data_IF_544357640186
#
_entry.id   IF_544357640186
#
_cell.length_a   1.000
_cell.length_b   1.000
_cell.length_c   1.000
_cell.angle_alpha   90.00
_cell.angle_beta   90.00
_cell.angle_gamma   90.00
#
_symmetry.space_group_name_H-M   'P 1'
#
loop_
_entity.id
_entity.type
_entity.pdbx_description
1 polymer ?
#
# COMPACT_ATOMS: atom_id res chain seq x y z
N UNK A 1 -10.43 -15.30 -9.92
CA UNK A 1 -9.57 -14.72 -9.20
C UNK A 1 -8.25 -15.55 -8.05
N UNK A 2 -7.18 -14.39 -8.26
CA UNK A 2 -5.50 -15.05 -7.93
C UNK A 2 -5.86 -15.05 -6.48
N UNK A 3 -5.89 -16.18 -6.32
CA UNK A 3 -5.83 -16.62 -4.54
C UNK A 3 -4.28 -16.20 -4.31
N UNK A 4 -4.19 -15.36 -3.88
CA UNK A 4 -2.73 -15.15 -3.11
C UNK A 4 -2.33 -15.49 -1.97
N UNK A 5 -1.23 -16.56 -2.21
CA UNK A 5 -0.16 -17.26 -1.64
C UNK A 5 0.58 -15.93 -0.90
N UNK A 6 0.82 -15.75 -0.08
CA UNK A 6 1.74 -14.90 1.25
C UNK A 6 3.49 -14.65 0.21
N UNK A 7 3.48 -15.84 -0.57
CA UNK A 7 5.51 -15.99 -1.18
C UNK A 7 5.01 -16.66 -2.54
N UNK A 8 5.73 -15.88 -2.72
CA UNK A 8 5.97 -15.52 -4.60
C UNK A 8 5.14 -14.98 -5.61
N UNK A 9 4.11 -14.36 -5.21
CA UNK A 9 3.23 -13.50 -5.43
C UNK A 9 3.61 -12.65 -6.74
N UNK A 10 4.70 -11.74 -6.07
CA UNK A 10 4.88 -11.00 -6.56
C UNK A 10 6.16 -11.42 -8.00
N UNK A 11 6.99 -12.81 -7.84
CA UNK A 11 7.15 -13.35 -8.95
C UNK A 11 6.69 -14.16 -10.05
N UNK A 12 5.44 -14.77 -9.47
CA UNK A 12 4.60 -15.14 -10.26
C UNK A 12 3.83 -14.06 -11.50
N UNK A 13 3.49 -12.90 -10.55
CA UNK A 13 3.37 -11.38 -10.92
C UNK A 13 3.87 -11.13 -12.26
N UNK A 14 5.33 -11.22 -12.00
CA UNK A 14 6.05 -10.63 -13.14
C UNK A 14 6.28 -11.80 -14.15
N UNK A 15 6.42 -12.95 -13.83
CA UNK A 15 6.46 -13.97 -14.93
C UNK A 15 4.83 -14.14 -15.95
N UNK A 16 4.21 -13.85 -15.40
CA UNK A 16 2.90 -13.46 -16.06
C UNK A 16 2.96 -12.12 -16.45
N UNK A 17 3.48 -11.14 -16.35
CA UNK A 17 3.64 -10.14 -17.02
C UNK A 17 4.88 -10.09 -18.33
N UNK A 18 5.42 -10.77 -18.29
CA UNK A 18 6.84 -11.02 -19.52
C UNK A 18 6.41 -12.22 -20.92
N UNK A 19 4.91 -12.96 -20.01
CA UNK A 19 4.24 -13.63 -21.03
C UNK A 19 3.27 -13.08 -21.60
N UNK A 20 2.56 -12.06 -20.86
CA UNK A 20 1.32 -11.22 -21.77
C UNK A 20 1.56 -10.03 -20.92
N UNK A 21 2.17 -9.02 -21.34
CA UNK A 21 1.96 -7.82 -20.59
C UNK A 21 0.55 -6.83 -20.92
N UNK A 22 0.28 -7.12 -19.38
CA UNK A 22 -1.28 -6.64 -18.87
C UNK A 22 -0.55 -5.60 -17.74
N UNK A 23 -1.22 -4.19 -17.99
CA UNK A 23 -0.89 -3.60 -16.79
C UNK A 23 -1.73 -3.81 -15.22
N UNK A 24 -2.50 -4.48 -15.13
CA UNK A 24 -3.16 -5.06 -14.48
C UNK A 24 -2.09 -5.93 -13.82
N UNK A 25 -0.93 -6.34 -13.73
CA UNK A 25 -0.09 -7.19 -13.10
C UNK A 25 0.89 -6.06 -12.34
N UNK A 26 1.32 -4.95 -13.24
CA UNK A 26 1.62 -3.61 -12.52
C UNK A 26 1.27 -3.43 -11.45
N UNK A 27 -0.25 -2.77 -11.44
CA UNK A 27 -0.92 -1.97 -10.91
C UNK A 27 -0.61 -3.10 -9.37
N UNK A 28 -1.56 -4.11 -9.23
CA UNK A 28 -1.33 -5.57 -8.62
C UNK A 28 0.06 -5.20 -7.64
N UNK A 29 1.15 -5.62 -8.56
CA UNK A 29 2.51 -5.57 -7.91
C UNK A 29 3.01 -4.27 -7.32
N UNK A 30 1.97 -2.77 -7.97
CA UNK A 30 2.35 -1.88 -6.99
C UNK A 30 1.77 -1.35 -5.45
N UNK A 31 0.17 -2.17 -5.43
CA UNK A 31 -0.69 -2.32 -4.31
C UNK A 31 0.25 -3.36 -3.11
N UNK A 32 0.90 -4.82 -3.98
CA UNK A 32 1.39 -5.52 -3.02
C UNK A 32 2.66 -5.01 -2.50
N UNK A 33 3.70 -4.19 -3.15
CA UNK A 33 4.75 -3.93 -2.69
C UNK A 33 4.45 -2.66 -1.62
N UNK A 34 3.64 -1.87 -1.87
CA UNK A 34 3.08 -0.45 -0.50
C UNK A 34 2.57 -1.30 0.50
N UNK A 35 1.68 -1.76 0.28
CA UNK A 35 0.40 -2.43 0.98
C UNK A 35 1.01 -3.26 2.43
N UNK A 36 1.84 -4.38 1.63
CA UNK A 36 2.22 -5.78 2.24
C UNK A 36 3.51 -5.71 2.52
N UNK A 37 4.61 -5.34 1.41
CA UNK A 37 5.73 -6.14 1.49
C UNK A 37 6.71 -4.99 2.44
N UNK A 38 6.37 -3.87 1.65
CA UNK A 38 7.08 -2.39 2.86
C UNK A 38 6.45 -2.33 4.02
N UNK A 39 4.98 -2.75 4.09
CA UNK A 39 4.41 -2.62 5.28
C UNK A 39 4.79 -3.76 6.63
N UNK A 40 5.34 -4.97 5.92
CA UNK A 40 5.74 -5.88 6.87
C UNK A 40 7.12 -5.60 7.52
N UNK A 41 7.56 -4.70 7.21
CA UNK A 41 9.00 -4.94 7.60
C UNK A 41 9.14 -3.45 8.76
N UNK A 42 9.78 -3.70 9.60
CA UNK A 42 9.93 -2.89 10.73
C UNK A 42 11.62 -1.87 10.13
N UNK A 43 11.01 -0.91 9.74
CA UNK A 43 12.86 -0.04 8.78
C UNK A 43 13.47 0.18 10.07
N UNK A 44 13.54 0.55 11.16
CA UNK A 44 14.31 1.05 12.16
C UNK A 44 15.22 -0.13 12.79
N UNK A 45 14.24 -1.44 13.34
CA UNK A 45 14.91 -2.20 14.20
C UNK A 45 15.19 -3.60 13.72
N UNK A 46 14.52 -3.77 12.37
CA UNK A 46 14.70 -4.55 11.75
C UNK A 46 13.60 -5.90 12.16
N UNK A 47 13.11 -7.09 11.17
CA UNK A 47 12.47 -7.62 11.59
C UNK A 47 10.92 -7.89 10.70
N UNK A 48 10.48 -8.99 10.62
CA UNK A 48 9.19 -9.12 9.68
C UNK A 48 7.98 -9.77 10.27
N UNK A 49 6.88 -9.12 9.75
CA UNK A 49 5.81 -9.58 10.51
C UNK A 49 5.06 -10.92 9.76
N UNK A 50 4.76 -12.16 10.43
CA UNK A 50 4.24 -13.51 9.87
C UNK A 50 2.47 -12.70 9.80
N UNK A 51 1.77 -12.32 10.70
CA UNK A 51 0.40 -12.02 10.21
C UNK A 51 0.24 -10.23 10.92
N UNK A 52 -0.49 -9.97 9.64
CA UNK A 52 -1.32 -8.57 9.72
C UNK A 52 -2.52 -8.81 10.13
N UNK A 53 -2.71 -8.56 11.39
CA UNK A 53 -4.09 -8.09 11.84
C UNK A 53 -4.60 -7.62 11.25
N UNK A 54 -6.09 -7.62 10.56
CA UNK A 54 -7.35 -6.78 9.88
C UNK A 54 -8.05 -6.40 11.26
N UNK A 55 -8.38 -6.38 12.13
CA UNK A 55 -8.65 -6.05 13.36
C UNK A 55 -8.71 -4.79 13.64
N UNK A 56 -9.71 -4.20 13.84
CA UNK A 56 -9.21 -2.68 14.10
C UNK A 56 -8.60 -2.50 15.99
N UNK A 57 -7.72 -1.86 16.24
CA UNK A 57 -7.03 -2.19 17.55
C UNK A 57 -6.23 -3.02 17.99
N UNK A 58 -6.02 -3.59 17.25
CA UNK A 58 -4.45 -4.96 17.20
C UNK A 58 -3.28 -4.49 16.33
N UNK A 59 -2.17 -4.99 16.53
CA UNK A 59 -1.01 -4.39 16.14
C UNK A 59 -0.07 -5.75 15.57
N UNK A 60 1.11 -5.29 14.75
CA UNK A 60 1.73 -6.37 14.24
C UNK A 60 2.78 -6.96 15.33
N UNK A 61 3.34 -8.25 15.29
CA UNK A 61 4.42 -8.59 15.73
C UNK A 61 5.75 -8.72 15.04
N UNK A 62 6.65 -8.20 14.81
CA UNK A 62 8.04 -8.31 14.45
C UNK A 62 8.71 -9.43 14.64
N UNK A 63 9.76 -10.26 13.96
CA UNK A 63 10.48 -10.93 13.91
C UNK A 63 11.72 -10.30 14.62
N UNK A 64 12.29 -10.64 15.59
CA UNK A 64 13.65 -10.95 15.55
C UNK A 64 14.82 -10.95 14.68
N UNK A 65 15.08 -9.32 14.22
CA UNK A 65 16.86 -9.57 13.07
C UNK A 65 17.25 -11.06 12.96
N UNK A 66 17.79 -11.66 14.02
CA UNK A 66 18.98 -12.33 14.06
C UNK A 66 18.53 -13.87 14.40
N UNK A 67 17.32 -13.66 15.43
CA UNK A 67 16.97 -15.15 15.74
C UNK A 67 15.51 -16.01 15.51
N UNK A 68 14.77 -15.66 14.78
CA UNK A 68 13.65 -15.59 14.10
C UNK A 68 13.49 -16.00 12.85
N UNK A 69 13.25 -17.37 13.04
CA UNK A 69 13.58 -18.39 12.11
C UNK A 69 12.42 -18.45 11.22
N UNK A 70 11.03 -17.71 10.97
CA UNK A 70 9.52 -17.86 9.99
C UNK A 70 10.27 -17.86 8.49
N UNK A 71 9.53 -19.10 8.13
CA UNK A 71 9.08 -19.12 6.51
C UNK A 71 9.00 -17.14 6.16
N UNK A 72 8.34 -16.61 7.18
CA UNK A 72 8.12 -15.48 6.61
C UNK A 72 9.10 -14.09 6.58
N UNK A 73 9.94 -14.50 7.53
CA UNK A 73 11.35 -13.71 7.48
C UNK A 73 12.60 -13.74 6.32
N UNK A 74 12.04 -15.31 5.86
CA UNK A 74 12.79 -15.52 4.43
C UNK A 74 11.97 -15.01 3.00
N UNK A 75 10.79 -14.56 3.22
CA UNK A 75 10.11 -14.61 2.22
C UNK A 75 10.13 -12.86 1.86
N UNK A 76 10.34 -12.36 3.36
CA UNK A 76 10.49 -10.60 3.59
C UNK A 76 11.77 -10.65 2.85
N UNK A 77 12.85 -11.04 3.42
CA UNK A 77 14.03 -10.90 2.64
C UNK A 77 14.03 -11.00 0.78
N UNK A 78 13.72 -11.79 0.58
CA UNK A 78 13.67 -12.10 -0.67
C UNK A 78 13.09 -11.02 -1.57
N UNK A 79 11.49 -10.83 -0.82
CA UNK A 79 11.01 -9.91 -1.32
C UNK A 79 11.94 -8.24 -1.75
N UNK A 80 11.76 -8.21 -0.70
CA UNK A 80 12.92 -6.46 -0.59
C UNK A 80 14.38 -6.49 -1.79
N UNK A 81 14.40 -8.23 -2.62
CA UNK A 81 15.79 -7.66 -3.30
C UNK A 81 15.21 -7.88 -4.71
N UNK A 82 13.97 -7.72 -4.39
CA UNK A 82 13.35 -8.17 -5.99
C UNK A 82 12.48 -6.95 -6.46
N UNK A 83 12.71 -5.61 -6.06
CA UNK A 83 11.80 -4.49 -6.60
C UNK A 83 12.77 -4.14 -7.70
N UNK A 84 14.32 -4.17 -7.80
CA UNK A 84 14.25 -3.98 -9.10
C UNK A 84 14.64 -4.84 -10.54
N UNK A 85 14.05 -5.69 -10.49
CA UNK A 85 13.90 -7.32 -11.84
C UNK A 85 12.07 -6.53 -12.32
N UNK A 86 11.34 -5.61 -12.15
CA UNK A 86 9.83 -5.08 -12.14
C UNK A 86 9.79 -3.58 -12.63
N UNK A 87 11.16 -3.11 -12.23
CA UNK A 87 11.13 -1.30 -12.70
C UNK A 87 10.89 -1.37 -14.35
N UNK A 88 11.37 -2.09 -15.11
CA UNK A 88 11.79 -2.08 -16.41
C UNK A 88 11.46 -3.83 -17.02
N UNK A 89 10.36 -3.71 -18.09
CA UNK A 89 10.57 -4.52 -18.92
C UNK A 89 10.41 -4.35 -20.10
N UNK A 90 10.85 -5.09 -21.34
CA UNK A 90 11.09 -5.03 -22.46
C UNK A 90 11.07 -6.06 -23.60
N UNK A 91 9.99 -5.79 -24.69
CA UNK A 91 10.16 -6.39 -25.98
C UNK A 91 10.56 -5.71 -27.48
N UNK A 92 11.64 -6.58 -27.93
CA UNK A 92 11.59 -5.74 -29.09
C UNK A 92 12.51 -4.40 -28.71
N UNK A 93 11.97 -3.17 -29.65
CA UNK A 93 11.91 -2.33 -29.56
C UNK A 93 11.13 -1.28 -28.40
N UNK A 94 10.43 -1.81 -27.27
CA UNK A 94 9.35 -1.06 -26.79
C UNK A 94 10.29 -1.58 -25.29
N UNK A 95 9.93 -0.35 -24.28
CA UNK A 95 10.64 -0.38 -22.75
C UNK A 95 9.35 0.19 -22.33
N UNK A 96 9.26 -1.11 -21.19
CA UNK A 96 7.67 -0.71 -20.21
C UNK A 96 8.68 -0.30 -19.27
N UNK A 97 8.22 0.85 -18.43
CA UNK A 97 8.08 1.57 -16.95
C UNK A 97 6.83 1.01 -15.90
N UNK A 98 7.07 0.08 -14.99
CA UNK A 98 5.91 -0.44 -14.16
C UNK A 98 6.24 0.08 -12.74
N UNK A 99 7.13 0.03 -12.38
CA UNK A 99 7.44 1.07 -11.30
C UNK A 99 8.09 2.28 -11.39
N UNK A 100 7.37 3.39 -10.11
CA UNK A 100 8.41 4.41 -10.03
C UNK A 100 8.99 4.77 -8.99
N UNK A 101 10.10 3.47 -8.70
CA UNK A 101 11.65 3.67 -8.39
C UNK A 101 12.55 4.47 -8.79
N UNK A 102 12.98 5.12 -7.89
CA UNK A 102 14.04 5.91 -8.23
C UNK A 102 15.28 4.87 -9.04
N UNK A 103 15.71 5.25 -10.45
CA UNK A 103 16.76 4.19 -10.71
C UNK A 103 17.09 4.46 -11.90
N UNK A 104 18.50 3.80 -12.39
CA UNK A 104 19.38 4.22 -13.62
C UNK A 104 19.29 2.70 -14.54
N UNK A 105 18.29 2.86 -16.21
CA UNK A 105 18.20 1.73 -16.84
C UNK A 105 19.10 1.61 -17.86
N UNK A 106 20.41 0.88 -17.67
CA UNK A 106 21.45 0.53 -18.95
C UNK A 106 20.82 -0.69 -19.51
N UNK A 107 20.40 -0.13 -21.16
CA UNK A 107 19.82 -1.33 -21.95
C UNK A 107 21.26 -1.30 -22.82
N UNK A 108 21.66 -2.87 -22.86
CA UNK A 108 23.33 -2.57 -23.73
C UNK A 108 22.33 -2.54 -25.06
N UNK A 109 22.01 -3.39 -25.19
CA UNK A 109 21.43 -4.15 -26.77
C UNK A 109 20.83 -2.92 -27.49
N UNK A 110 19.82 -2.11 -27.14
CA UNK A 110 19.62 -0.74 -27.72
C UNK A 110 20.52 0.57 -27.16
N UNK A 111 21.45 0.55 -26.50
CA UNK A 111 22.59 1.76 -26.29
C UNK A 111 21.71 2.35 -25.78
N UNK A 112 20.59 1.86 -25.16
CA UNK A 112 19.90 3.26 -24.50
C UNK A 112 20.15 3.45 -22.65
N UNK A 113 20.38 4.23 -22.10
CA UNK A 113 20.51 4.55 -20.50
C UNK A 113 19.52 5.97 -20.20
N UNK A 114 18.69 5.50 -19.22
CA UNK A 114 17.87 5.89 -18.98
C UNK A 114 17.34 6.25 -17.36
N UNK A 115 17.08 7.45 -17.02
CA UNK A 115 17.51 7.82 -15.77
C UNK A 115 16.08 7.73 -14.92
N UNK A 116 15.70 7.49 -14.09
CA UNK A 116 14.24 7.64 -13.52
C UNK A 116 14.36 8.49 -12.03
N UNK A 117 13.80 9.52 -11.87
CA UNK A 117 13.73 10.16 -10.60
C UNK A 117 12.58 10.52 -10.28
N UNK A 118 12.28 10.27 -9.05
CA UNK A 118 10.71 9.87 -8.18
C UNK A 118 10.81 10.17 -7.06
N UNK A 119 10.13 10.24 -6.74
CA UNK A 119 9.69 10.75 -4.61
C UNK A 119 8.44 9.97 -4.37
N UNK A 120 7.97 9.26 -5.41
CA UNK A 120 6.30 8.52 -5.42
C UNK A 120 6.70 7.62 -3.87
N UNK A 121 5.51 7.34 -3.47
CA UNK A 121 4.17 7.81 -3.53
C UNK A 121 4.14 9.59 -2.63
N UNK A 122 5.30 10.11 -2.39
CA UNK A 122 5.25 11.03 -1.59
C UNK A 122 4.88 12.56 -2.66
N UNK A 123 5.25 12.05 -3.66
CA UNK A 123 5.17 13.18 -4.94
C UNK A 123 4.58 12.70 -6.20
N UNK A 124 4.13 13.21 -6.45
CA UNK A 124 2.74 12.69 -7.84
C UNK A 124 3.58 12.69 -9.19
N UNK A 125 4.68 13.64 -9.42
CA UNK A 125 6.04 13.85 -10.16
C UNK A 125 6.67 12.93 -10.73
N UNK A 126 7.03 12.54 -11.64
CA UNK A 126 8.03 11.15 -12.13
C UNK A 126 8.91 11.98 -13.20
N UNK A 127 9.92 12.65 -13.06
CA UNK A 127 11.19 12.47 -14.42
C UNK A 127 11.56 11.20 -15.07
N UNK A 128 11.66 11.22 -16.00
CA UNK A 128 12.75 10.23 -16.68
C UNK A 128 13.81 11.31 -17.34
N UNK A 129 14.93 10.76 -17.75
CA UNK A 129 15.92 11.55 -18.47
C UNK A 129 16.53 10.51 -19.52
N UNK A 130 16.99 10.90 -20.66
CA UNK A 130 17.33 10.17 -21.53
C UNK A 130 19.27 10.43 -21.39
N UNK A 131 20.11 9.59 -20.64
CA UNK A 131 21.68 10.20 -20.80
C UNK A 131 22.20 9.95 -21.67
N UNK A 132 21.95 8.17 -22.40
CA UNK A 132 21.68 7.79 -23.84
C UNK A 132 21.47 7.43 -24.57
N UNK A 133 21.72 7.56 -26.02
CA UNK A 133 20.72 6.69 -26.89
C UNK A 133 21.42 7.05 -28.42
N UNK A 134 21.44 5.38 -28.94
CA UNK A 134 21.42 5.49 -30.27
C UNK A 134 20.99 5.81 -31.48
N UNK A 135 20.08 6.39 -30.98
CA UNK A 135 19.09 7.38 -31.57
C UNK A 135 17.87 6.93 -33.27
N UNK A 136 18.01 5.79 -32.52
CA UNK A 136 16.76 4.71 -32.95
C UNK A 136 16.03 5.26 -32.64
N UNK A 137 14.86 4.60 -33.18
CA UNK A 137 13.20 4.90 -32.72
C UNK A 137 13.32 3.98 -31.68
N UNK A 138 12.74 4.27 -30.49
CA UNK A 138 12.20 3.45 -29.30
C UNK A 138 10.88 4.17 -28.90
N UNK A 139 10.26 2.78 -28.44
CA UNK A 139 8.71 2.73 -28.02
C UNK A 139 8.86 3.32 -26.45
N UNK A 140 8.92 3.80 -26.11
CA UNK A 140 8.58 4.21 -24.21
C UNK A 140 6.79 3.79 -23.90
N UNK A 141 6.49 2.99 -23.26
CA UNK A 141 5.36 2.83 -22.16
C UNK A 141 5.96 2.82 -21.03
N UNK A 142 4.80 4.10 -20.66
CA UNK A 142 4.90 4.45 -19.35
C UNK A 142 3.39 4.16 -18.40
N UNK A 143 3.58 3.57 -17.51
CA UNK A 143 2.04 3.07 -16.96
C UNK A 143 1.45 4.02 -16.65
N UNK A 144 -0.12 4.10 -16.62
CA UNK A 144 -0.85 5.07 -16.45
C UNK A 144 -1.87 3.93 -15.33
N UNK A 145 -1.94 3.98 -14.02
CA UNK A 145 -2.24 3.10 -13.34
C UNK A 145 -3.86 3.06 -13.34
N UNK A 146 -4.40 2.19 -13.09
CA UNK A 146 -6.13 2.72 -12.63
C UNK A 146 -6.90 3.23 -11.63
N UNK A 147 -5.69 3.53 -10.64
CA UNK A 147 -5.93 4.51 -9.54
C UNK A 147 -6.03 6.29 -9.78
N UNK A 148 -5.15 6.30 -11.38
CA UNK A 148 -5.11 7.51 -11.33
C UNK A 148 -5.90 7.90 -11.92
N UNK A 149 -6.58 9.45 -12.24
CA UNK A 149 -6.98 10.26 -13.08
C UNK A 149 -6.96 11.37 -13.64
N UNK A 150 -6.80 11.73 -15.00
CA UNK A 150 -6.14 12.71 -15.63
C UNK A 150 -4.55 12.94 -15.34
N UNK A 151 -3.93 11.97 -15.44
CA UNK A 151 -2.81 12.05 -15.74
C UNK A 151 -2.21 13.13 -17.01
N UNK A 152 -0.73 13.08 -16.83
CA UNK A 152 -0.24 14.29 -18.01
C UNK A 152 1.09 13.81 -18.21
N UNK A 153 1.65 13.70 -19.50
CA UNK A 153 2.71 13.73 -19.95
C UNK A 153 3.45 14.74 -20.47
N UNK A 154 4.74 15.11 -20.80
CA UNK A 154 5.14 16.01 -21.07
C UNK A 154 6.28 15.28 -21.61
N UNK A 155 7.13 15.83 -23.00
CA UNK A 155 8.74 15.20 -23.35
C UNK A 155 9.22 16.93 -24.12
N UNK A 156 10.23 17.34 -23.38
CA UNK A 156 10.97 18.43 -23.39
C UNK A 156 10.31 19.45 -23.14
N UNK A 157 9.07 19.54 -22.08
CA UNK A 157 8.72 20.47 -22.09
C UNK A 157 7.19 20.75 -22.88
N UNK A 158 6.98 19.64 -23.93
CA UNK A 158 5.63 20.40 -24.65
C UNK A 158 4.76 18.54 -24.09
N UNK A 159 3.43 19.28 -23.55
CA UNK A 159 2.48 18.10 -23.35
C UNK A 159 1.93 17.47 -24.21
N UNK A 160 1.82 16.40 -24.18
CA UNK A 160 1.48 14.99 -25.30
C UNK A 160 0.15 15.23 -25.00
N UNK A 161 -0.96 14.35 -26.14
CA UNK A 161 -2.42 14.16 -26.10
C UNK A 161 -2.45 12.97 -25.71
N UNK A 162 -2.62 13.30 -24.54
CA UNK A 162 -3.11 11.04 -24.19
C UNK A 162 -4.54 11.23 -24.41
N UNK A 163 -4.79 10.09 -25.23
CA UNK A 163 -6.11 9.37 -25.50
C UNK A 163 -6.27 8.36 -24.60
N UNK A 164 -5.57 7.42 -23.52
CA UNK A 164 -5.36 6.97 -22.79
C UNK A 164 -6.41 6.60 -21.76
N UNK A 165 -7.05 5.65 -21.51
CA UNK A 165 -7.88 5.66 -19.56
C UNK A 165 -6.88 4.97 -18.54
N UNK A 166 -7.01 5.53 -17.34
CA UNK A 166 -6.10 4.69 -16.65
C UNK A 166 -6.37 3.22 -16.51
N UNK A 167 -5.27 2.84 -16.46
CA UNK A 167 -4.89 1.06 -16.35
C UNK A 167 -4.58 0.71 -17.92
N UNK A 168 -4.10 1.85 -18.67
CA UNK A 168 -3.50 1.84 -19.85
C UNK A 168 -1.85 2.26 -19.68
N UNK A 169 -1.59 1.32 -20.91
CA UNK A 169 -0.22 2.48 -21.18
C UNK A 169 -0.08 3.52 -21.86
N UNK A 170 0.49 4.46 -21.46
CA UNK A 170 0.72 6.11 -22.20
C UNK A 170 1.77 5.14 -23.47
N UNK A 171 1.95 5.46 -24.40
CA UNK A 171 2.97 4.94 -25.49
C UNK A 171 3.07 6.29 -26.12
N UNK A 172 4.94 6.64 -25.85
CA UNK A 172 5.32 7.61 -26.86
C UNK A 172 6.57 6.86 -27.85
N UNK A 173 6.62 7.09 -28.77
CA UNK A 173 7.53 6.41 -30.32
C UNK A 173 8.12 7.53 -31.08
N UNK A 174 9.51 7.47 -30.69
CA UNK A 174 10.58 8.29 -31.35
C UNK A 174 11.52 8.09 -31.36
N UNK A 175 12.66 9.28 -32.23
CA UNK A 175 14.01 8.74 -31.66
C UNK A 175 14.39 10.01 -30.83
N UNK A 176 14.67 8.50 -29.29
CA UNK A 176 15.45 9.96 -28.23
C UNK A 176 16.88 9.73 -28.65
N UNK A 177 16.92 11.06 -28.08
CA UNK A 177 18.34 11.77 -27.95
C UNK A 177 18.90 12.24 -26.41
N UNK A 178 20.06 12.02 -26.48
CA UNK A 178 20.68 12.09 -24.99
C UNK A 178 20.16 13.62 -24.69
N UNK A 179 20.01 14.08 -23.22
CA UNK A 179 19.12 14.93 -22.61
C UNK A 179 18.10 15.17 -23.07
N UNK A 180 17.09 14.36 -23.98
CA UNK A 180 15.29 14.85 -23.43
C UNK A 180 14.83 13.88 -22.36
N UNK A 181 14.00 15.27 -21.98
CA UNK A 181 13.39 14.82 -20.70
C UNK A 181 11.87 13.95 -20.54
N UNK A 182 11.31 13.71 -19.90
CA UNK A 182 9.79 13.31 -19.94
C UNK A 182 9.39 13.45 -18.73
N UNK A 183 8.41 14.20 -18.28
CA UNK A 183 7.84 14.32 -17.24
C UNK A 183 6.57 13.85 -17.29
N UNK A 184 6.18 12.62 -16.33
CA UNK A 184 4.58 12.09 -15.74
C UNK A 184 4.05 12.99 -14.58
N UNK A 185 2.82 13.19 -14.84
CA UNK A 185 2.52 13.44 -13.43
C UNK A 185 1.13 12.37 -13.40
N UNK A 186 0.74 11.81 -11.91
CA UNK A 186 -0.05 10.78 -11.83
C UNK A 186 -0.55 11.00 -10.36
N UNK A 187 -1.59 12.34 -10.55
CA UNK A 187 -2.89 12.94 -9.19
C UNK A 187 -3.10 11.57 -8.76
N UNK A 188 -3.00 12.08 -7.58
CA UNK A 188 -3.54 10.97 -6.26
C UNK A 188 -5.19 11.85 -5.82
N UNK A 189 -5.74 10.52 -5.43
CA UNK A 189 -6.56 10.92 -4.88
C UNK A 189 -7.78 9.41 -3.53
N UNK A 190 -7.67 10.60 -3.00
CA UNK A 190 -8.58 9.58 -2.14
C UNK A 190 -9.96 8.67 -2.10
N UNK A 191 -9.77 7.82 -1.36
CA UNK A 191 -10.83 6.77 -2.50
C UNK A 191 -11.28 5.66 -0.69
N UNK A 192 -12.08 5.13 -0.96
CA UNK A 192 -12.84 4.38 -0.61
C UNK A 192 -12.62 2.52 -1.07
N UNK A 193 -12.36 1.87 0.32
CA UNK A 193 -12.23 0.56 -0.76
C UNK A 193 -13.23 -0.21 0.70
N UNK A 194 -14.20 -0.61 0.11
CA UNK A 194 -15.14 -1.66 0.87
C UNK A 194 -14.25 -3.42 1.36
N UNK A 195 -14.21 -3.36 2.14
CA UNK A 195 -13.98 -5.08 2.26
C UNK A 195 -15.12 -6.09 1.71
N UNK A 196 -14.24 -6.76 0.73
CA UNK A 196 -15.57 -7.67 0.06
C UNK A 196 -16.65 -8.93 0.80
N UNK A 197 -16.72 -9.05 2.02
CA UNK A 197 -17.42 -9.66 2.82
C UNK A 197 -18.06 -8.96 4.07
N UNK A 198 -17.85 -7.54 3.84
CA UNK A 198 -18.18 -7.01 4.97
C UNK A 198 -18.60 -5.75 4.70
N UNK A 199 -20.14 -5.62 4.61
CA UNK A 199 -20.96 -4.38 4.20
C UNK A 199 -20.54 -3.28 5.19
N UNK A 200 -20.12 -1.95 5.10
CA UNK A 200 -20.19 -0.63 6.04
C UNK A 200 -19.08 -0.76 6.56
N UNK A 201 -17.98 -1.83 6.24
CA UNK A 201 -16.00 -1.32 6.38
C UNK A 201 -15.29 -0.95 4.98
N UNK A 202 -14.75 0.24 5.58
CA UNK A 202 -13.87 0.53 4.22
C UNK A 202 -12.68 1.44 5.10
N UNK A 203 -11.69 0.97 4.23
CA UNK A 203 -10.42 2.00 4.24
C UNK A 203 -10.21 2.69 3.59
N UNK A 204 -9.68 3.46 3.56
CA UNK A 204 -9.39 4.94 3.04
C UNK A 204 -7.84 4.65 2.43
N UNK A 205 -7.66 4.94 0.76
CA UNK A 205 -6.75 5.11 0.15
C UNK A 205 -6.45 6.47 -0.25
N UNK A 206 -4.71 6.51 -0.64
CA UNK A 206 -4.78 7.71 -1.42
C UNK A 206 -3.41 7.25 -2.56
N UNK A 207 -4.02 6.96 -3.88
CA UNK A 207 -3.73 6.27 -5.30
C UNK A 207 -3.35 4.77 -4.65
N UNK A 208 -2.90 4.48 -4.62
CA UNK A 208 -2.04 3.05 -4.50
C UNK A 208 -2.12 2.88 -2.85
N UNK A 209 -1.74 3.73 -2.07
CA UNK A 209 -1.22 3.72 -0.38
C UNK A 209 -2.68 3.22 0.02
N UNK A 210 -2.68 2.19 0.82
CA UNK A 210 -3.24 2.26 2.13
C UNK A 210 -3.55 3.11 3.20
N UNK A 211 -4.63 4.05 3.88
CA UNK A 211 -3.85 4.69 5.14
C UNK A 211 -4.39 4.10 5.87
N UNK A 212 -3.89 4.25 7.28
CA UNK A 212 -3.95 3.79 8.76
C UNK A 212 -3.74 5.12 9.93
N UNK A 213 -4.82 4.82 10.80
CA UNK A 213 -5.08 5.49 11.90
C UNK A 213 -4.42 5.35 13.40
N UNK A 214 -3.23 5.27 13.50
CA UNK A 214 -2.79 4.70 14.92
C UNK A 214 -3.88 4.89 16.05
N UNK A 215 -4.21 4.17 16.76
CA UNK A 215 -4.67 3.76 18.03
C UNK A 215 -4.71 3.53 19.14
N UNK A 216 -3.24 3.38 19.30
CA UNK A 216 -2.36 3.44 20.74
C UNK A 216 -1.50 2.86 20.64
N UNK A 217 -0.38 2.40 22.08
CA UNK A 217 0.49 1.92 22.33
C UNK A 217 0.83 1.04 22.98
N UNK A 218 -0.38 0.31 24.46
CA UNK A 218 -0.54 0.23 25.40
C UNK A 218 -1.18 -0.99 25.27
N UNK A 219 -0.56 -2.34 26.14
CA UNK A 219 -0.45 -3.60 26.12
C UNK A 219 0.02 -4.41 24.94
N UNK A 220 0.78 -3.92 23.81
CA UNK A 220 1.77 -4.75 22.85
C UNK A 220 2.48 -5.79 23.57
N UNK A 221 1.95 -6.56 24.15
CA UNK A 221 2.97 -7.89 24.54
C UNK A 221 3.40 -8.39 23.41
N UNK A 222 5.20 -8.83 23.19
CA UNK A 222 5.67 -9.82 22.00
C UNK A 222 5.74 -8.88 21.07
N UNK A 223 5.70 -7.34 21.21
CA UNK A 223 6.05 -6.49 19.97
C UNK A 223 6.74 -7.09 18.57
N UNK A 224 8.23 -7.76 19.61
CA UNK A 224 9.50 -7.96 19.26
C UNK A 224 9.26 -9.28 19.65
N UNK A 225 9.17 -10.10 18.49
CA UNK A 225 8.68 -11.71 18.65
C UNK A 225 10.25 -11.98 19.99
N UNK A 226 9.89 -13.37 20.89
CA UNK A 226 10.76 -14.03 21.30
C UNK A 226 11.20 -15.36 20.41
N UNK A 227 12.25 -16.49 21.39
CA UNK A 227 12.63 -17.75 20.33
C UNK A 227 11.09 -18.52 20.59
N UNK A 228 10.50 -18.71 21.30
CA UNK A 228 9.56 -19.50 21.48
C UNK A 228 8.28 -19.52 19.83
N UNK A 229 7.73 -20.80 19.77
CA UNK A 229 7.13 -21.29 18.33
C UNK A 229 5.52 -20.28 18.44
N UNK A 230 5.28 -19.71 19.22
CA UNK A 230 3.81 -18.50 19.37
C UNK A 230 4.86 -17.68 19.14
N UNK A 231 5.86 -16.94 19.51
CA UNK A 231 6.45 -15.57 19.38
C UNK A 231 5.75 -15.16 18.00
N UNK A 232 5.36 -15.26 17.23
CA UNK A 232 4.98 -14.22 16.15
C UNK A 232 3.62 -13.96 16.31
N UNK A 233 2.75 -14.49 17.39
CA UNK A 233 1.50 -14.29 17.75
C UNK A 233 1.18 -13.03 18.37
N UNK A 234 0.39 -12.17 18.29
CA UNK A 234 -0.08 -10.88 19.16
C UNK A 234 -0.82 -11.74 20.51
N UNK A 235 -0.35 -11.67 21.14
CA UNK A 235 -1.00 -12.06 22.90
C UNK A 235 -1.32 -10.75 23.65
N UNK A 236 -1.23 -9.66 23.49
CA UNK A 236 -1.42 -8.47 24.45
C UNK A 236 -2.83 -8.23 24.09
N UNK A 237 -3.18 -7.99 25.43
CA UNK A 237 -4.65 -8.09 25.81
C UNK A 237 -5.41 -7.10 24.27
N UNK A 238 -6.35 -7.69 23.83
CA UNK A 238 -7.05 -6.76 22.77
C UNK A 238 -7.98 -5.75 22.93
N UNK A 239 -7.92 -4.42 22.59
CA UNK A 239 -8.84 -3.56 22.67
C UNK A 239 -10.35 -3.93 21.52
N UNK A 240 -11.12 -3.34 22.71
CA UNK A 240 -12.75 -3.30 22.43
C UNK A 240 -13.47 -2.70 21.24
N UNK A 241 -13.61 -3.44 20.49
CA UNK A 241 -14.09 -2.76 19.47
C UNK A 241 -15.24 -1.17 19.30
N UNK A 242 -15.77 -1.08 20.37
CA UNK A 242 -16.67 0.02 20.63
C UNK A 242 -15.77 1.40 20.72
N UNK A 243 -14.34 0.87 21.32
CA UNK A 243 -13.28 1.58 21.46
C UNK A 243 -12.41 2.08 20.45
N UNK A 244 -12.80 1.19 19.30
CA UNK A 244 -12.04 1.92 17.78
C UNK A 244 -12.94 2.88 17.12
N UNK A 245 -12.40 3.79 16.49
CA UNK A 245 -13.03 5.00 15.65
C UNK A 245 -14.16 4.39 14.48
N UNK A 246 -15.04 3.96 14.50
CA UNK A 246 -16.25 4.17 13.60
C UNK A 246 -16.58 5.70 12.83
N UNK A 247 -16.74 5.72 11.77
CA UNK A 247 -17.24 6.85 10.91
C UNK A 247 -18.78 7.33 11.04
N UNK A 248 -18.99 8.30 10.77
CA UNK A 248 -20.46 8.47 11.27
C UNK A 248 -20.62 9.66 9.84
N UNK A 249 -21.73 9.13 8.88
CA UNK A 249 -21.74 9.66 7.87
C UNK A 249 -22.22 8.79 6.68
N UNK A 250 -22.22 9.27 5.46
CA UNK A 250 -22.23 8.38 3.76
C UNK A 250 -20.89 8.08 3.74
N UNK A 251 -21.10 7.08 3.15
CA UNK A 251 -19.73 6.00 2.04
C UNK A 251 -19.25 7.13 1.18
N UNK A 252 -20.12 8.27 0.31
CA UNK A 252 -20.28 9.04 -0.49
C UNK A 252 -19.20 10.08 0.21
N UNK A 253 -19.64 10.83 1.49
CA UNK A 253 -18.76 11.90 1.91
C UNK A 253 -17.58 11.45 2.60
N UNK A 254 -17.03 10.46 3.32
CA UNK A 254 -16.11 9.86 4.01
C UNK A 254 -15.04 10.77 2.74
N UNK A 255 -14.13 10.55 1.92
CA UNK A 255 -13.34 10.42 0.94
C UNK A 255 -12.92 12.27 1.15
N UNK A 256 -13.76 13.04 0.98
CA UNK A 256 -14.03 14.30 1.01
C UNK A 256 -13.54 14.93 2.45
N UNK A 257 -14.16 14.19 3.65
CA UNK A 257 -13.54 14.91 5.03
C UNK A 257 -12.14 14.30 5.55
N UNK A 258 -11.21 13.69 4.53
CA UNK A 258 -9.79 13.42 4.71
C UNK A 258 -9.49 14.66 4.19
N UNK A 259 -8.39 15.25 4.74
CA UNK A 259 -7.33 16.47 4.57
C UNK A 259 -6.15 16.19 4.95
N UNK A 260 -5.28 16.46 3.77
CA UNK A 260 -3.98 16.15 3.73
C UNK A 260 -3.28 17.62 4.51
N UNK A 261 -2.67 16.96 5.89
CA UNK A 261 -2.23 17.65 6.79
C UNK A 261 0.43 18.04 6.42
N UNK A 262 0.63 16.98 5.72
CA UNK A 262 1.75 17.06 5.37
C UNK A 262 2.17 16.05 4.64
N UNK A 263 2.93 16.89 3.38
CA UNK A 263 3.08 16.51 2.27
C UNK A 263 4.29 15.86 2.11
N UNK A 264 5.43 15.77 3.04
CA UNK A 264 6.42 15.13 3.43
C UNK A 264 6.56 13.22 3.93
N UNK A 265 4.80 13.45 4.68
CA UNK A 265 5.16 12.49 5.77
C UNK A 265 3.40 11.96 5.04
N UNK A 266 3.08 12.47 4.07
CA UNK A 266 1.40 11.70 3.47
C UNK A 266 0.89 11.80 4.65
N UNK A 267 0.45 12.47 5.67
CA UNK A 267 -0.29 12.39 6.84
C UNK A 267 -1.61 13.65 6.34
N UNK A 268 -2.67 12.95 7.13
CA UNK A 268 -4.08 13.23 6.93
C UNK A 268 -4.47 13.54 7.89
N UNK A 269 -5.66 14.36 7.96
CA UNK A 269 -6.63 14.29 9.81
C UNK A 269 -8.27 14.09 8.84
N UNK A 270 -9.19 13.25 9.23
CA UNK A 270 -10.37 13.41 9.05
C UNK A 270 -10.94 14.14 10.06
N UNK A 271 -11.68 15.00 9.39
CA UNK A 271 -12.19 16.42 9.42
C UNK A 271 -14.33 16.21 9.86
N UNK A 272 -14.67 14.82 9.62
CA UNK A 272 -16.17 14.27 9.90
C UNK A 272 -16.13 13.83 10.91
N UNK A 273 -17.77 13.42 11.47
CA UNK A 273 -18.00 12.92 12.66
C UNK A 273 -17.71 11.38 12.97
N UNK A 274 -16.68 10.97 14.09
CA UNK A 274 -16.23 10.16 14.55
C UNK A 274 -16.85 9.60 15.81
N UNK A 275 -16.90 8.68 16.33
CA UNK A 275 -17.31 7.91 17.31
C UNK A 275 -16.65 6.51 17.83
N UNK A 276 -15.95 6.08 19.30
CA UNK A 276 -16.45 7.47 20.15
C UNK A 276 -15.16 9.20 19.49
N UNK A 277 -16.12 10.01 20.10
CA UNK A 277 -15.13 10.95 20.06
C UNK A 277 -14.02 11.16 20.45
N UNK A 278 -12.82 12.06 19.44
CA UNK A 278 -11.31 11.41 19.83
C UNK A 278 -11.44 13.15 20.46
N UNK A 279 -10.22 13.28 21.29
CA UNK A 279 -9.93 14.52 21.59
C UNK A 279 -9.25 15.36 20.62
N UNK A 280 -8.88 14.75 20.08
CA UNK A 280 -7.58 15.03 18.96
C UNK A 280 -8.44 14.57 17.41
N UNK A 281 -8.57 15.16 16.36
CA UNK A 281 -8.78 14.74 14.99
C UNK A 281 -7.82 13.27 14.47
N UNK A 282 -8.94 12.22 13.89
CA UNK A 282 -8.39 10.93 13.54
C UNK A 282 -7.31 11.28 12.81
N UNK A 283 -5.73 10.99 12.75
CA UNK A 283 -5.18 11.16 11.98
C UNK A 283 -4.83 10.09 11.01
N UNK A 284 -4.23 9.83 9.89
CA UNK A 284 -4.45 8.57 8.73
C UNK A 284 -3.09 8.92 8.51
N UNK A 285 -2.40 7.88 7.99
CA UNK A 285 -0.59 7.97 7.19
C UNK A 285 -0.47 6.72 7.19
N UNK A 286 0.12 6.82 5.71
CA UNK A 286 0.33 5.61 5.06
C UNK A 286 0.70 3.89 6.00
N UNK A 287 0.35 3.19 5.50
CA UNK A 287 0.08 1.87 6.37
C UNK A 287 1.63 1.40 6.78
N UNK A 288 2.10 1.32 5.80
CA UNK A 288 4.17 1.33 5.72
C UNK A 288 4.71 1.99 6.51
N UNK A 289 3.89 2.94 7.04
CA UNK A 289 5.18 4.05 8.13
C UNK A 289 4.41 3.91 9.32
N UNK A 290 3.22 3.25 9.56
CA UNK A 290 2.81 2.72 11.11
C UNK A 290 3.24 1.74 11.16
N UNK A 291 4.72 2.07 11.77
CA UNK A 291 4.95 1.05 12.73
C UNK A 291 5.12 1.13 14.65
N UNK A 292 5.34 0.00 15.78
CA UNK A 292 5.40 0.55 16.70
C UNK A 292 3.89 0.90 17.26
N UNK A 293 2.85 0.23 16.75
CA UNK A 293 1.62 1.12 16.80
C UNK A 293 -0.05 0.12 17.27
N UNK A 294 -0.62 -0.17 17.55
CA UNK A 294 -2.11 -0.33 17.39
C UNK A 294 -2.60 0.32 16.46
N UNK A 295 -3.23 -0.21 15.10
CA UNK A 295 -3.74 0.88 14.15
C UNK A 295 -5.33 0.37 13.58
N UNK A 296 -6.33 1.15 13.09
CA UNK A 296 -7.02 0.90 12.78
C UNK A 296 -6.74 0.85 10.56
N UNK A 297 -7.15 -0.40 9.93
CA UNK A 297 -6.90 0.15 8.60
C UNK A 297 -8.55 -0.10 7.93
N UNK A 298 -9.16 -0.22 8.27
CA UNK A 298 -10.61 -0.80 8.26
C UNK A 298 -11.72 0.09 8.91
N UNK A 299 -12.54 0.50 9.17
CA UNK A 299 -13.31 1.90 9.75
C UNK A 299 -14.66 1.60 9.60
N UNK A 300 -15.85 1.17 10.74
CA UNK A 300 -16.83 1.03 10.57
C UNK A 300 -17.42 2.30 9.97
N UNK A 301 -18.89 2.27 9.03
CA UNK A 301 -19.04 3.64 8.72
C UNK A 301 -20.78 3.32 9.15
N UNK A 302 -21.25 4.44 9.94
CA UNK A 302 -22.14 3.95 10.49
C UNK A 302 -23.59 5.26 10.42
N UNK A 303 -24.79 5.62 10.62
CA UNK A 303 -25.37 6.78 10.53
C UNK A 303 -25.02 7.19 12.38
N UNK A 304 -25.81 8.62 12.87
CA UNK A 304 -26.25 9.00 13.63
C UNK A 304 -26.88 8.32 14.36
N UNK A 305 -27.92 7.25 13.50
CA UNK A 305 -29.38 6.88 14.28
C UNK A 305 -28.97 5.85 14.41
N UNK A 306 -28.10 4.83 14.44
CA UNK A 306 -27.30 3.55 14.40
C UNK A 306 -26.04 3.53 15.69
N UNK A 307 -25.49 4.51 15.57
CA UNK A 307 -24.36 4.46 16.51
C UNK A 307 -24.55 3.54 17.94
N UNK A 308 -25.37 4.04 18.70
CA UNK A 308 -26.12 3.62 20.08
C UNK A 308 -26.13 2.31 19.95
N UNK A 309 -27.27 1.63 18.92
CA UNK A 309 -27.64 0.13 18.77
C UNK A 309 -26.31 -0.43 18.27
N UNK A 310 -25.63 -0.13 17.70
CA UNK A 310 -23.88 -1.06 16.74
C UNK A 310 -23.07 -0.77 18.24
N UNK A 311 -23.19 -0.02 18.71
CA UNK A 311 -22.24 0.18 19.74
C UNK A 311 -22.50 -0.85 21.02
N UNK A 312 -23.78 -1.11 21.44
CA UNK A 312 -24.41 -2.39 22.24
C UNK A 312 -24.19 -3.56 21.76
N UNK A 313 -24.08 -3.66 20.36
CA UNK A 313 -23.82 -5.32 19.64
C UNK A 313 -22.51 -5.33 19.83
N UNK A 314 -21.40 -4.55 19.46
CA UNK A 314 -20.45 -4.46 19.64
C UNK A 314 -19.78 -5.04 20.75
N UNK A 315 -20.66 -4.59 22.14
CA UNK A 315 -20.32 -4.76 23.54
C UNK A 315 -20.63 -6.32 23.78
N UNK A 316 -21.55 -6.76 22.85
CA UNK A 316 -22.31 -8.09 22.81
C UNK A 316 -21.56 -9.09 22.61
N UNK A 317 -21.02 -8.88 21.61
CA UNK A 317 -19.63 -9.95 20.38
C UNK A 317 -18.81 -9.73 21.31
N UNK A 318 -18.08 -8.85 22.00
CA UNK A 318 -16.79 -8.93 22.36
C UNK A 318 -16.88 -10.07 23.80
N UNK A 319 -18.24 -9.39 24.82
CA UNK A 319 -18.34 -9.98 26.14
C UNK A 319 -18.10 -11.73 25.68
N UNK A 320 -19.25 -12.01 24.64
CA UNK A 320 -19.73 -13.56 23.89
C UNK A 320 -17.96 -14.20 24.13
N UNK A 321 -16.98 -13.25 23.02
CA UNK A 321 -15.92 -13.79 22.53
C UNK A 321 -14.85 -13.74 23.74
N UNK A 322 -14.82 -13.31 24.38
CA UNK A 322 -14.36 -13.07 25.97
C UNK A 322 -14.90 -14.66 26.69
N UNK A 323 -16.03 -14.71 26.85
CA UNK A 323 -16.75 -15.43 27.98
C UNK A 323 -16.31 -16.87 27.03
N UNK A 324 -15.96 -17.34 25.61
CA UNK A 324 -15.81 -18.52 24.74
C UNK A 324 -13.78 -18.60 24.75
N UNK A 325 -13.11 -17.60 25.16
CA UNK A 325 -11.36 -17.56 25.01
C UNK A 325 -11.21 -18.52 26.22
N UNK A 326 -11.95 -17.81 27.66
CA UNK A 326 -12.00 -17.93 28.83
C UNK A 326 -11.97 -19.63 29.14
N UNK A 327 -13.57 -19.80 28.75
CA UNK A 327 -13.96 -21.33 28.42
C UNK A 327 -12.76 -22.40 28.06
N UNK A 328 -12.28 -22.18 27.16
CA UNK A 328 -11.47 -22.58 26.25
C UNK A 328 -9.64 -22.70 26.95
N UNK A 329 -9.66 -21.55 27.52
CA UNK A 329 -8.48 -21.20 28.26
C UNK A 329 -8.32 -22.33 29.41
N UNK A 330 -9.61 -23.08 30.26
CA UNK A 330 -9.63 -23.65 30.88
C UNK A 330 -9.50 -25.30 30.46
N UNK A 331 -9.31 -25.33 29.29
CA UNK A 331 -9.13 -27.10 28.93
C UNK A 331 -7.73 -27.30 28.57
N UNK A 332 -7.01 -26.21 28.57
CA UNK A 332 -5.34 -26.52 28.50
C UNK A 332 -4.95 -26.62 29.58
#
# INVERSE_FOLDING_TARGET
>A
EILIGLVGSEMCIRDSFQTSPDIRFADYYERALYNHILASQQPVKGGFVYFTPMRSGHYRVYSQPETSMWCCVGSGLENHTKYGEFIYAHAEDTLYVNLFIPSRLTWKEKKLTLIQESRFPDEEQIRFRIEKSNKKALCLKLRYPSWAKGASVSVNGKVQDINNQPGEYLTIRRKWKAGDEITLNLPMQVTLEQIPDQEHFYAFMYGPIVLSSPTGTENMNGLYADDSRGGHIAHGKLVSLEKTPMLIGSSASLPQELRKTDDEQLSFNYTGSVYPMQKDSLRLIPFFRLHDFRYAIYFHQVSEAEVESIRQEMEQKERKAMELANQTADII
#
